data_IF_551249093126
#
_entry.id   IF_551249093126
#
_cell.length_a   1.000
_cell.length_b   1.000
_cell.length_c   1.000
_cell.angle_alpha   90.00
_cell.angle_beta   90.00
_cell.angle_gamma   90.00
#
_symmetry.space_group_name_H-M   'P 1'
#
loop_
_entity.id
_entity.type
_entity.pdbx_description
1 polymer ?
#
# COMPACT_ATOMS: atom_id res chain seq x y z
N UNK A 1 2.49 -10.63 9.47
CA UNK A 1 2.56 -10.88 8.03
C UNK A 1 1.48 -9.76 7.63
N UNK A 2 0.05 -9.55 7.73
CA UNK A 2 -0.95 -8.97 6.82
C UNK A 2 -0.99 -7.78 7.47
N UNK A 3 -1.03 -7.34 8.88
CA UNK A 3 -0.55 -5.84 9.29
C UNK A 3 0.98 -5.14 9.23
N UNK A 4 2.46 -6.19 9.34
CA UNK A 4 3.48 -5.69 9.07
C UNK A 4 3.33 -5.27 7.30
N UNK A 5 2.75 -5.83 6.41
CA UNK A 5 2.00 -5.76 5.42
C UNK A 5 1.31 -4.26 5.17
N UNK A 6 0.65 -4.17 5.96
CA UNK A 6 0.11 -3.12 5.44
C UNK A 6 0.43 -1.56 6.50
N UNK A 7 1.41 -2.18 7.18
CA UNK A 7 2.44 -0.89 8.27
C UNK A 7 3.44 -0.29 7.11
N UNK A 8 4.02 -1.15 6.47
CA UNK A 8 5.15 -1.03 5.25
C UNK A 8 4.24 0.00 4.19
N UNK A 9 2.92 -0.92 3.81
CA UNK A 9 2.21 0.03 2.70
C UNK A 9 1.61 1.59 3.40
N UNK A 10 1.13 1.55 4.18
CA UNK A 10 1.06 3.05 4.90
C UNK A 10 2.26 3.78 5.22
N UNK A 11 3.71 3.24 5.39
CA UNK A 11 4.55 4.02 5.64
C UNK A 11 5.03 4.16 4.21
N UNK A 12 5.08 3.68 2.69
CA UNK A 12 4.97 4.18 1.69
C UNK A 12 4.20 4.72 1.12
N UNK A 13 2.71 4.69 1.24
CA UNK A 13 1.88 5.79 0.68
C UNK A 13 2.40 7.58 1.71
N UNK A 14 2.58 7.44 2.68
CA UNK A 14 2.81 8.35 3.20
C UNK A 14 4.27 9.02 2.71
N UNK A 15 4.98 8.28 2.83
CA UNK A 15 6.29 8.78 1.67
C UNK A 15 5.88 9.36 0.52
N UNK A 16 4.69 8.69 -0.36
CA UNK A 16 4.14 9.31 -1.29
C UNK A 16 3.37 10.28 -1.51
N UNK A 17 3.06 11.10 -0.08
CA UNK A 17 2.28 12.79 0.05
C UNK A 17 1.03 12.18 0.23
N UNK A 18 0.72 10.75 0.49
CA UNK A 18 -0.98 10.35 1.11
C UNK A 18 -1.14 10.80 2.33
N UNK A 19 -2.24 11.39 2.62
CA UNK A 19 -3.05 11.55 4.10
C UNK A 19 -3.19 10.23 4.72
N UNK A 20 -3.88 10.35 6.25
CA UNK A 20 -4.12 9.55 6.53
C UNK A 20 -5.42 9.15 6.26
N UNK A 21 -6.52 9.50 5.83
CA UNK A 21 -7.68 9.23 5.23
C UNK A 21 -7.39 8.57 3.70
N UNK A 22 -6.62 9.06 3.29
CA UNK A 22 -6.17 8.26 1.98
C UNK A 22 -4.97 6.95 2.04
N UNK A 23 -4.65 7.24 2.70
CA UNK A 23 -4.26 5.82 3.07
C UNK A 23 -4.85 4.38 3.66
N UNK A 24 -5.79 4.33 4.26
CA UNK A 24 -6.53 3.72 5.22
C UNK A 24 -7.79 3.86 4.35
N UNK A 25 -8.21 4.70 3.32
CA UNK A 25 -8.74 4.36 2.15
C UNK A 25 -7.96 3.14 1.22
N UNK A 26 -6.85 3.10 1.41
CA UNK A 26 -6.24 2.41 0.35
C UNK A 26 -6.12 1.07 0.90
N UNK A 27 -6.19 1.23 2.04
CA UNK A 27 -6.17 -0.56 2.92
C UNK A 27 -6.40 -1.73 2.07
N UNK A 28 -7.89 -1.59 1.95
CA UNK A 28 -8.63 -2.83 1.01
C UNK A 28 -7.63 -3.03 -0.53
N UNK A 29 -7.55 -2.45 -0.81
CA UNK A 29 -6.81 -2.51 -2.45
C UNK A 29 -5.41 -2.90 -2.40
N UNK A 30 -4.64 -2.24 -1.24
CA UNK A 30 -3.36 -2.99 -1.03
C UNK A 30 -3.70 -4.49 -0.49
N UNK A 31 -4.79 -5.02 0.05
CA UNK A 31 -4.65 -6.50 0.20
C UNK A 31 -5.28 -7.28 -1.01
N UNK A 32 -5.91 -6.54 -1.79
CA UNK A 32 -6.29 -6.91 -3.09
C UNK A 32 -5.24 -7.17 -4.05
N UNK A 33 -4.26 -6.09 -4.01
CA UNK A 33 -2.83 -6.32 -4.78
C UNK A 33 -2.04 -7.52 -4.58
N UNK A 34 -1.64 -7.56 -2.68
CA UNK A 34 -1.23 -8.55 -2.27
C UNK A 34 -1.71 -10.39 -2.89
N UNK A 35 -3.05 -10.26 -2.83
CA UNK A 35 -3.63 -11.48 -3.30
C UNK A 35 -3.19 -11.67 -4.77
N UNK A 36 -3.20 -11.18 -5.50
CA UNK A 36 -3.26 -10.98 -6.66
C UNK A 36 -1.55 -11.41 -7.30
N UNK A 37 -0.72 -10.81 -5.98
CA UNK A 37 0.32 -11.25 -6.29
C UNK A 37 1.22 -12.56 -5.55
N UNK A 38 0.46 -12.81 -4.72
CA UNK A 38 0.37 -14.19 -4.18
C UNK A 38 1.90 -13.57 -2.93
N UNK A 39 1.59 -12.44 -2.38
CA UNK A 39 2.72 -12.09 -1.77
C UNK A 39 2.82 -10.80 -0.84
N UNK A 40 3.14 -11.12 0.43
CA UNK A 40 2.75 -9.88 1.38
C UNK A 40 4.28 -9.54 1.86
N UNK A 41 5.06 -9.09 1.09
CA UNK A 41 6.59 -8.82 1.21
C UNK A 41 6.54 -6.88 1.13
N UNK A 42 7.48 -5.98 1.78
CA UNK A 42 7.78 -4.99 1.67
C UNK A 42 8.05 -4.24 0.22
N UNK A 43 9.01 -5.68 -0.53
CA UNK A 43 8.76 -5.23 -1.97
C UNK A 43 7.34 -4.90 -2.44
N UNK A 44 6.41 -5.75 -2.32
CA UNK A 44 5.19 -5.97 -2.90
C UNK A 44 4.44 -4.50 -2.56
N UNK A 45 4.45 -4.27 -1.22
CA UNK A 45 3.97 -2.79 -0.37
C UNK A 45 4.49 -1.76 -1.21
N UNK A 46 5.57 -1.73 -1.38
CA UNK A 46 6.04 -0.60 -2.32
C UNK A 46 5.98 -0.11 -3.79
N UNK A 47 5.40 -1.44 -4.27
CA UNK A 47 5.21 -1.55 -5.46
C UNK A 47 3.58 -0.76 -5.47
N UNK A 48 2.92 -1.29 -4.58
CA UNK A 48 1.55 -0.97 -4.63
C UNK A 48 1.63 1.02 -4.43
N UNK A 49 2.27 0.77 -3.15
CA UNK A 49 2.20 2.51 -2.78
C UNK A 49 2.48 2.88 -4.04
N UNK A 50 3.53 2.82 -4.89
CA UNK A 50 4.12 3.85 -5.60
C UNK A 50 3.02 4.10 -7.12
N UNK A 51 1.88 2.40 -7.34
CA UNK A 51 1.15 2.54 -8.47
C UNK A 51 -0.26 3.60 -8.25
N UNK A 52 -0.69 3.53 -6.70
CA UNK A 52 -1.46 4.22 -5.86
C UNK A 52 -1.57 5.16 -5.87
N UNK A 53 0.07 6.08 -5.64
CA UNK A 53 -0.29 7.31 -5.72
C UNK A 53 0.00 7.78 -6.57
N UNK A 54 0.97 7.32 -7.68
CA UNK A 54 0.60 7.78 -9.15
C UNK A 54 -0.73 7.92 -9.98
N UNK A 55 -1.50 7.48 -9.29
CA UNK A 55 -3.08 7.23 -9.67
C UNK A 55 -3.68 8.53 -9.23
N UNK A 56 -3.35 8.98 -8.00
CA UNK A 56 -4.25 10.27 -6.73
C UNK A 56 -3.56 11.44 -7.56
N UNK A 57 -2.83 11.57 -8.39
CA UNK A 57 -1.94 12.89 -8.91
C UNK A 57 -3.43 13.35 -10.42
#
# INVERSE_FOLDING_TARGET
>A
KQDDYLDITAHWLAHFGCDTQQIEAARADALRWALQRGSRSGRVAWQFAKDHAGKMR
#
